data_IF_221117701401
#
_entry.id   IF_221117701401
#
_cell.length_a   1.000
_cell.length_b   1.000
_cell.length_c   1.000
_cell.angle_alpha   90.00
_cell.angle_beta   90.00
_cell.angle_gamma   90.00
#
_symmetry.space_group_name_H-M   'P 1'
#
loop_
_entity.id
_entity.type
_entity.pdbx_description
1 polymer ?
#
# COMPACT_ATOMS: atom_id res chain seq x y z
N UNK A 1 7.44 -7.75 -3.33
CA UNK A 1 5.93 -7.67 -3.73
C UNK A 1 5.66 -6.11 -3.37
N UNK A 2 4.50 -5.81 -3.62
CA UNK A 2 4.06 -4.65 -3.44
C UNK A 2 3.11 -4.46 -2.51
N UNK A 3 3.33 -3.82 -1.47
CA UNK A 3 2.40 -3.76 -0.26
C UNK A 3 0.75 -3.37 -0.74
N UNK A 4 0.62 -2.80 -1.88
CA UNK A 4 -0.75 -2.16 -2.39
C UNK A 4 -1.72 -3.04 -2.92
N UNK A 5 -0.93 -3.89 -3.75
CA UNK A 5 -1.35 -5.43 -4.04
C UNK A 5 -1.70 -5.92 -2.93
N UNK A 6 -1.12 -6.30 -1.99
CA UNK A 6 -0.95 -7.51 -0.55
C UNK A 6 -2.91 -6.59 0.55
N UNK A 7 -2.67 -5.22 0.17
CA UNK A 7 -3.80 -4.53 1.11
C UNK A 7 -5.06 -4.45 -0.10
N UNK A 8 -5.32 -4.73 -1.39
CA UNK A 8 -6.28 -4.83 -2.42
C UNK A 8 -6.62 -5.97 -2.67
N UNK A 9 -5.55 -7.38 -2.40
CA UNK A 9 -6.50 -8.87 -2.06
C UNK A 9 -6.94 -8.57 -1.00
N UNK A 10 -6.52 -8.37 0.23
CA UNK A 10 -7.77 -8.07 1.49
C UNK A 10 -8.49 -7.22 1.08
N UNK A 11 -8.51 -6.68 0.76
CA UNK A 11 -9.66 -5.85 0.64
C UNK A 11 -11.40 -5.97 -0.16
N UNK A 12 -10.16 -6.87 -1.00
CA UNK A 12 -11.23 -7.93 -2.38
C UNK A 12 -11.92 -9.15 -1.05
N UNK A 13 -11.06 -9.70 -0.59
CA UNK A 13 -11.19 -10.87 0.54
C UNK A 13 -12.09 -10.41 1.49
N UNK A 14 -12.57 -9.02 1.74
CA UNK A 14 -13.35 -8.35 2.62
C UNK A 14 -14.55 -7.98 1.86
N UNK A 15 -14.86 -7.93 0.75
CA UNK A 15 -15.99 -7.91 -0.50
C UNK A 15 -16.08 -6.21 -0.42
N UNK A 16 -14.83 -5.41 -0.07
CA UNK A 16 -14.66 -3.89 -0.58
C UNK A 16 -14.09 -3.83 -1.73
N UNK A 17 -15.39 -3.10 -2.71
CA UNK A 17 -14.63 -2.73 -4.17
C UNK A 17 -13.58 -1.51 -4.22
N UNK A 18 -13.29 -1.38 -5.43
CA UNK A 18 -11.47 -0.18 -5.34
C UNK A 18 -12.41 0.81 -5.38
N UNK A 19 -13.83 0.91 -5.54
CA UNK A 19 -14.51 2.06 -5.86
C UNK A 19 -14.49 2.53 -5.03
N UNK A 20 -15.13 1.85 -3.64
CA UNK A 20 -15.49 2.34 -1.93
C UNK A 20 -14.13 2.06 -1.38
N UNK A 21 -13.17 1.39 -1.66
CA UNK A 21 -11.62 1.68 -1.19
C UNK A 21 -11.15 3.36 -1.37
N UNK A 22 -11.02 3.21 -2.91
CA UNK A 22 -10.61 4.92 -3.18
C UNK A 22 -11.36 5.85 -2.59
N UNK A 23 -12.87 5.86 -2.36
CA UNK A 23 -13.55 6.94 -1.93
C UNK A 23 -13.12 7.12 -0.22
N UNK A 24 -13.19 5.98 0.49
CA UNK A 24 -12.67 6.22 1.73
C UNK A 24 -11.69 6.69 2.34
N UNK A 25 -10.87 6.19 1.31
CA UNK A 25 -9.23 6.63 1.25
C UNK A 25 -8.89 8.13 0.66
N UNK A 26 -10.03 8.60 0.50
CA UNK A 26 -9.60 9.91 0.12
C UNK A 26 -8.55 9.94 -1.33
N UNK A 27 -8.97 8.96 -2.11
CA UNK A 27 -7.96 8.65 -3.33
C UNK A 27 -8.71 8.88 -4.36
N UNK A 28 -8.14 9.21 -5.81
CA UNK A 28 -8.75 8.96 -7.51
C UNK A 28 -8.69 7.25 -7.68
N UNK A 29 -10.08 6.70 -8.04
CA UNK A 29 -9.60 5.39 -8.52
C UNK A 29 -8.99 5.16 -9.59
N UNK A 30 -8.28 6.42 -10.34
CA UNK A 30 -7.59 5.81 -11.35
C UNK A 30 -6.36 5.96 -10.87
N UNK A 31 -5.95 6.52 -9.31
CA UNK A 31 -4.45 6.15 -8.96
C UNK A 31 -4.55 5.22 -8.53
N UNK A 32 -5.08 4.60 -7.68
CA UNK A 32 -5.72 3.34 -7.11
C UNK A 32 -5.22 2.07 -8.01
N UNK A 33 -5.94 2.20 -9.66
CA UNK A 33 -5.66 1.60 -10.31
C UNK A 33 -4.01 1.49 -11.24
N UNK A 34 -3.74 2.88 -11.42
CA UNK A 34 -2.56 3.12 -11.67
C UNK A 34 -1.14 2.16 -10.57
N UNK A 35 -1.52 1.99 -9.10
CA UNK A 35 -0.83 1.60 -8.76
C UNK A 35 -0.67 -0.21 -8.99
N UNK A 36 -2.20 -0.63 -8.85
CA UNK A 36 -2.44 -2.07 -9.60
C UNK A 36 -1.67 -2.24 -10.49
N UNK A 37 -1.78 -1.43 -11.13
CA UNK A 37 -0.80 -1.40 -12.97
C UNK A 37 0.70 -1.74 -12.70
N UNK A 38 1.17 -1.40 -11.45
CA UNK A 38 2.76 -1.37 -11.43
C UNK A 38 3.48 0.03 -10.78
N UNK A 39 2.61 1.20 -10.83
CA UNK A 39 2.64 2.16 -10.07
C UNK A 39 3.26 2.46 -9.26
N UNK A 40 4.13 2.78 -8.94
CA UNK A 40 4.77 3.45 -7.33
C UNK A 40 3.73 4.29 -6.61
N UNK A 41 3.65 3.58 -5.38
CA UNK A 41 2.68 4.11 -4.34
C UNK A 41 3.54 4.48 -3.23
N UNK A 42 3.34 5.95 -3.01
CA UNK A 42 3.64 6.77 -1.80
C UNK A 42 3.39 5.97 -0.43
N UNK A 43 4.68 5.74 0.46
CA UNK A 43 3.75 5.18 1.93
C UNK A 43 2.71 5.99 2.54
N UNK A 44 2.32 6.70 2.62
CA UNK A 44 0.96 7.83 3.08
C UNK A 44 0.32 7.12 2.44
N UNK A 45 -0.04 6.85 1.13
CA UNK A 45 -1.71 6.19 0.15
C UNK A 45 -1.64 4.97 0.93
N UNK A 46 -0.79 4.09 0.85
CA UNK A 46 -0.67 2.65 1.41
C UNK A 46 -1.29 2.47 2.57
N UNK A 47 -1.04 3.64 3.48
CA UNK A 47 -1.18 3.77 4.96
C UNK A 47 -2.83 4.19 5.16
N UNK A 48 -3.24 5.08 3.86
CA UNK A 48 -5.02 5.37 3.81
C UNK A 48 -5.45 4.01 3.50
N UNK A 49 -4.96 3.38 2.35
CA UNK A 49 -5.59 2.05 2.15
C UNK A 49 -5.79 1.30 2.85
N UNK A 50 -4.64 1.05 4.13
CA UNK A 50 -4.86 -0.05 5.03
C UNK A 50 -5.55 0.38 5.92
N UNK A 51 -5.72 1.71 6.30
CA UNK A 51 -6.88 1.89 7.08
C UNK A 51 -8.19 1.58 6.90
N UNK A 52 -8.48 1.78 5.60
CA UNK A 52 -10.13 1.80 5.44
C UNK A 52 -10.09 0.23 5.37
N UNK A 53 -9.08 -0.80 5.12
CA UNK A 53 -9.49 -2.32 4.64
C UNK A 53 -9.21 -2.51 5.77
N UNK A 54 -8.67 -1.87 7.56
CA UNK A 54 -8.69 -1.78 8.78
C UNK A 54 -7.48 -2.57 8.86
N UNK A 55 -6.39 -2.39 8.58
CA UNK A 55 -5.16 -3.73 8.03
C UNK A 55 -3.96 -2.57 8.97
N UNK A 56 -2.79 -2.80 9.41
CA UNK A 56 -1.72 -2.15 10.30
C UNK A 56 -0.75 -2.55 9.40
N UNK A 57 -0.13 -1.13 8.68
CA UNK A 57 1.34 -1.46 7.80
C UNK A 57 2.52 -1.52 8.74
N UNK A 58 3.14 -2.22 8.75
CA UNK A 58 3.74 -2.73 9.49
C UNK A 58 5.77 -2.58 8.22
N UNK A 59 5.95 -1.48 8.30
CA UNK A 59 6.99 -0.98 7.84
C UNK A 59 8.81 -1.76 8.28
N UNK A 60 8.78 -3.26 7.92
CA UNK A 60 9.83 -3.48 8.63
C UNK A 60 11.04 -2.91 7.64
N UNK A 61 12.15 -2.02 8.69
CA UNK A 61 13.23 -1.11 8.12
C UNK A 61 13.68 -2.31 7.50
N UNK A 62 14.28 -2.05 5.95
CA UNK A 62 14.91 -2.81 5.23
C UNK A 62 16.11 -2.55 6.05
N UNK A 63 16.77 -4.10 6.29
CA UNK A 63 18.18 -3.96 6.99
C UNK A 63 19.17 -2.92 5.37
N UNK A 64 19.32 -1.79 5.48
CA UNK A 64 20.05 -1.50 4.77
C UNK A 64 21.88 -2.00 5.11
N UNK A 65 22.41 -2.94 4.70
CA UNK A 65 23.67 -2.89 5.27
C UNK A 65 24.48 -1.69 4.99
N UNK A 66 24.49 -1.05 6.58
CA UNK A 66 25.32 -0.02 6.56
C UNK A 66 26.78 -0.52 6.47
N UNK A 67 27.27 0.44 5.43
CA UNK A 67 28.72 -0.34 4.92
C UNK A 67 29.88 -0.26 5.83
N UNK A 68 30.36 -1.50 6.20
CA UNK A 68 31.49 -1.22 7.32
C UNK A 68 31.88 -0.86 6.66
N UNK A 69 32.53 0.84 6.81
CA UNK A 69 33.98 1.48 6.23
C UNK A 69 34.85 0.69 8.00
N UNK A 70 35.41 -0.11 7.59
CA UNK A 70 36.42 -0.63 8.36
C UNK A 70 37.90 0.88 8.30
N UNK A 71 37.77 1.12 9.61
CA UNK A 71 39.08 2.34 9.48
C UNK A 71 40.26 1.34 10.11
#
# INVERSE_FOLDING_TARGET
MDIVQQILKLARARGISIYRLAKDADLGVAAVQRMVKGGGAKVSTAEKLARVVGCRLVLQPTKRKQKAVQS
#
